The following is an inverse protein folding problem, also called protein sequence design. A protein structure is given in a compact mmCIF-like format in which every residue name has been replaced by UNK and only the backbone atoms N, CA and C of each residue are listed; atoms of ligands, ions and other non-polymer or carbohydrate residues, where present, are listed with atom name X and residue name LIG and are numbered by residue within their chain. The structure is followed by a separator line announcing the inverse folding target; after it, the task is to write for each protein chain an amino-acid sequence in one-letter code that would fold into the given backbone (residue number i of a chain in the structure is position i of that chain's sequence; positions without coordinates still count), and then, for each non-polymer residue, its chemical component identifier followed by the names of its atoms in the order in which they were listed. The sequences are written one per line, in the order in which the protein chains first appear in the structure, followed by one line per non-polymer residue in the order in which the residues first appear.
data_IF_629528802984
#
_entry.id   IF_629528802984
#
_cell.length_a   1.000
_cell.length_b   1.000
_cell.length_c   1.000
_cell.angle_alpha   90.00
_cell.angle_beta   90.00
_cell.angle_gamma   90.00
#
_symmetry.space_group_name_H-M   'P 1'
#
loop_
_entity.id
_entity.type
_entity.pdbx_description
1 polymer ?
#
# COMPACT_ATOMS: atom_id res chain seq x y z
N UNK A 1 -10.98 28.01 -8.22
CA UNK A 1 -10.73 26.59 -9.55
C UNK A 1 -10.87 25.34 -8.27
N UNK A 2 -11.99 24.57 -8.97
CA UNK A 2 -12.40 23.38 -8.12
C UNK A 2 -11.92 22.23 -9.06
N UNK A 3 -11.13 21.29 -8.28
CA UNK A 3 -11.87 20.15 -7.65
C UNK A 3 -11.34 18.97 -8.55
N UNK A 4 -9.90 18.64 -9.42
CA UNK A 4 -10.27 17.30 -9.93
C UNK A 4 -8.72 16.19 -9.43
N UNK A 5 -8.85 16.16 -8.29
CA UNK A 5 -8.18 15.30 -7.33
C UNK A 5 -8.49 13.66 -7.63
N UNK A 6 -7.48 13.91 -9.18
CA UNK A 6 -7.71 12.05 -10.08
C UNK A 6 -8.06 10.93 -9.12
N UNK A 7 -9.52 10.32 -9.12
CA UNK A 7 -9.94 8.89 -8.46
C UNK A 7 -9.23 7.62 -9.11
N UNK A 8 -8.44 8.22 -10.04
CA UNK A 8 -7.14 7.08 -10.66
C UNK A 8 -6.04 6.61 -9.78
N UNK A 9 -5.47 7.97 -9.59
CA UNK A 9 -4.19 7.43 -8.61
C UNK A 9 -4.55 6.88 -6.99
N UNK A 10 -5.43 7.50 -6.88
CA UNK A 10 -6.17 6.28 -5.62
C UNK A 10 -6.76 4.81 -5.37
N UNK A 11 -7.40 4.72 -6.49
CA UNK A 11 -7.58 3.56 -7.15
C UNK A 11 -6.36 2.23 -7.43
N UNK A 12 -5.08 3.05 -8.20
CA UNK A 12 -3.84 2.29 -8.07
C UNK A 12 -3.23 1.93 -6.95
N UNK A 13 -3.22 3.38 -6.29
CA UNK A 13 -2.22 2.71 -4.84
C UNK A 13 -2.69 1.95 -4.42
N UNK A 14 -4.18 1.85 -4.10
CA UNK A 14 -4.74 0.96 -2.96
C UNK A 14 -5.06 -0.77 -3.84
N UNK A 15 -4.41 -0.68 -5.34
CA UNK A 15 -4.03 -2.03 -5.85
C UNK A 15 -2.71 -2.38 -5.38
N UNK A 16 -1.53 -2.01 -5.40
CA UNK A 16 -0.26 -1.67 -5.47
C UNK A 16 -0.55 -2.23 -4.06
N UNK A 17 -0.55 -1.03 -2.84
CA UNK A 17 -1.42 -2.15 -1.41
C UNK A 17 -1.65 -3.28 -1.51
N UNK A 18 -2.99 -3.91 -1.90
CA UNK A 18 -3.44 -5.13 -1.88
C UNK A 18 -2.20 -6.42 -2.20
N UNK A 19 -1.70 -6.18 -3.33
CA UNK A 19 -0.56 -6.49 -3.81
C UNK A 19 0.42 -6.81 -3.24
N UNK A 20 0.95 -5.53 -2.17
CA UNK A 20 2.18 -5.47 -1.19
C UNK A 20 1.82 -6.61 0.26
N UNK A 21 0.29 -6.27 0.16
CA UNK A 21 -0.36 -7.05 1.29
C UNK A 21 -0.01 -8.76 0.93
N UNK A 22 -0.40 -8.85 -0.03
CA UNK A 22 -0.23 -10.39 -0.69
C UNK A 22 1.09 -10.88 -0.83
N UNK A 23 2.12 -9.87 -1.14
CA UNK A 23 3.86 -10.21 -1.60
C UNK A 23 4.25 -9.92 0.43
N UNK A 24 3.34 -9.90 1.04
CA UNK A 24 3.67 -10.06 3.02
C UNK A 24 3.47 -11.15 3.22
N UNK A 25 2.33 -11.75 3.00
CA UNK A 25 2.06 -12.98 3.07
C UNK A 25 2.72 -14.23 2.80
N UNK A 26 3.11 -14.32 1.24
CA UNK A 26 3.99 -15.09 0.26
C UNK A 26 5.05 -15.56 0.67
N UNK A 27 6.20 -14.38 0.97
CA UNK A 27 7.20 -13.89 1.13
C UNK A 27 7.97 -13.11 2.14
N UNK A 28 6.93 -12.60 3.04
CA UNK A 28 7.09 -11.92 4.26
C UNK A 28 7.70 -10.54 4.35
N UNK A 29 7.86 -9.58 5.01
CA UNK A 29 7.76 -8.39 5.66
C UNK A 29 9.06 -7.73 4.45
N UNK A 30 10.13 -7.96 4.68
CA UNK A 30 11.68 -7.38 3.52
C UNK A 30 11.17 -7.23 2.01
N UNK A 31 10.24 -8.53 1.53
CA UNK A 31 10.34 -8.40 0.00
C UNK A 31 8.67 -7.53 -0.36
N UNK A 32 7.87 -7.61 0.74
CA UNK A 32 6.43 -6.73 0.74
C UNK A 32 7.01 -5.07 0.51
N UNK A 33 8.10 -4.74 1.66
CA UNK A 33 8.53 -3.41 1.79
C UNK A 33 9.70 -3.13 0.39
N UNK A 34 10.11 -4.00 -0.31
CA UNK A 34 11.17 -3.83 -1.29
C UNK A 34 9.91 -3.38 -2.06
N UNK A 35 8.97 -4.27 -2.57
CA UNK A 35 7.92 -4.26 -3.60
C UNK A 35 7.02 -2.83 -3.61
N UNK A 36 6.48 -2.84 -2.38
CA UNK A 36 6.00 -1.35 -2.72
C UNK A 36 7.20 0.04 -2.78
N UNK A 37 7.90 0.05 -2.04
CA UNK A 37 9.13 1.11 -2.31
C UNK A 37 9.31 0.93 -3.87
N UNK A 38 9.25 0.09 -4.65
CA UNK A 38 9.79 0.05 -5.77
C UNK A 38 8.43 0.55 -6.85
N UNK A 39 7.27 0.72 -6.72
CA UNK A 39 5.97 1.04 -7.17
C UNK A 39 5.99 2.55 -6.45
N UNK A 40 6.83 2.98 -6.19
CA UNK A 40 7.19 4.59 -5.34
C UNK A 40 5.66 5.21 -4.37
N UNK A 41 5.23 3.78 -3.69
CA UNK A 41 4.60 4.25 -2.48
C UNK A 41 5.47 4.84 -1.66
N UNK A 42 4.75 5.48 -0.68
CA UNK A 42 5.25 6.25 0.11
C UNK A 42 5.72 5.10 1.27
N UNK A 43 7.25 5.77 1.82
CA UNK A 43 7.20 5.29 3.28
C UNK A 43 6.90 4.91 4.52
N UNK A 44 6.42 6.34 4.55
CA UNK A 44 5.75 6.42 6.18
C UNK A 44 4.13 5.36 5.51
N UNK A 45 2.95 5.35 4.53
CA UNK A 45 2.71 4.70 4.12
C UNK A 45 2.47 3.28 4.11
N UNK A 46 3.80 2.70 3.36
CA UNK A 46 4.11 1.10 3.31
C UNK A 46 4.74 0.53 5.09
N UNK A 47 5.27 1.66 5.49
CA UNK A 47 5.38 1.29 7.16
C UNK A 47 4.32 1.00 7.80
N UNK A 48 2.72 2.14 7.63
CA UNK A 48 1.83 1.25 8.23
C UNK A 48 1.18 0.38 7.45
N UNK A 49 0.95 0.35 6.10
CA UNK A 49 0.51 -1.49 5.66
C UNK A 49 1.10 -2.40 6.13
N UNK A 50 2.32 -2.14 6.55
CA UNK A 50 2.95 -3.66 6.86
C UNK A 50 2.89 -4.00 8.14
N UNK A 51 2.61 -3.21 9.23
CA UNK A 51 2.89 -2.96 10.74
C UNK A 51 1.90 -3.08 11.28
N UNK A 52 0.26 -2.45 10.32
CA UNK A 52 -1.13 -2.61 10.94
C UNK A 52 -1.49 -3.83 11.21
N UNK A 53 -2.18 -3.92 12.18
CA UNK A 53 -2.65 -5.26 12.87
C UNK A 53 -4.18 -5.13 11.92
N UNK A 54 -4.54 -6.61 11.51
CA UNK A 54 -5.40 -6.98 10.49
C UNK A 54 -7.05 -6.10 10.56
N UNK A 55 -7.01 -5.47 11.97
CA UNK A 55 -8.57 -5.16 12.26
C UNK A 55 -8.85 -3.62 11.79
N UNK A 56 -7.76 -3.32 11.31
CA UNK A 56 -7.29 -1.40 11.07
C UNK A 56 -7.37 -1.21 9.70
N UNK A 57 -7.97 -2.15 8.82
CA UNK A 57 -7.54 -1.80 7.54
C UNK A 57 -9.49 -2.08 7.14
N UNK A 58 -10.59 -1.89 8.26
CA UNK A 58 -11.50 -2.49 7.95
C UNK A 58 -12.79 -1.26 8.00
N UNK A 59 -11.68 0.34 8.44
CA UNK A 59 -12.70 1.22 8.86
C UNK A 59 -12.82 2.44 8.24
#
# INVERSE_FOLDING_TARGET
MNEQHAPRTDTETARQVDEGIAMKRAFGDDVARKFLLLRGIDPDLTERVLTAPREQLRH
#
